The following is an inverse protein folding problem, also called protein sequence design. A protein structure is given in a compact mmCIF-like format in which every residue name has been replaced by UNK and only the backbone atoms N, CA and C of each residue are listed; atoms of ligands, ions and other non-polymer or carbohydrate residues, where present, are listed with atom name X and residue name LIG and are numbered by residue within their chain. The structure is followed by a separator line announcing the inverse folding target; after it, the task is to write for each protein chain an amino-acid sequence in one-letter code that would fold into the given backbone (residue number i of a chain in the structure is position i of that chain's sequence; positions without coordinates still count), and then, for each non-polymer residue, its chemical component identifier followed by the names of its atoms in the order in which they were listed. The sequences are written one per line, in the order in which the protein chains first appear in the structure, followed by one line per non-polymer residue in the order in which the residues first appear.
data_IF_773357274469
#
_entry.id   IF_773357274469
#
_cell.length_a   1.000
_cell.length_b   1.000
_cell.length_c   1.000
_cell.angle_alpha   90.00
_cell.angle_beta   90.00
_cell.angle_gamma   90.00
#
_symmetry.space_group_name_H-M   'P 1'
#
loop_
_entity.id
_entity.type
_entity.pdbx_description
1 polymer ?
#
# COMPACT_ATOMS: atom_id res chain seq x y z
N UNK A 1 15.72 -14.26 20.75
CA UNK A 1 15.73 -12.55 20.87
C UNK A 1 14.40 -12.12 20.29
N UNK A 2 13.05 -11.86 20.83
CA UNK A 2 11.85 -11.75 20.21
C UNK A 2 11.83 -10.54 19.33
N UNK A 3 12.55 -10.70 18.67
CA UNK A 3 12.37 -9.20 17.40
C UNK A 3 10.88 -8.62 16.79
N UNK A 4 10.64 -7.65 18.09
CA UNK A 4 9.03 -7.28 17.67
C UNK A 4 9.63 -6.50 16.52
N UNK A 5 8.95 -6.82 15.61
CA UNK A 5 8.99 -6.16 14.16
C UNK A 5 8.22 -4.36 14.01
N UNK A 6 9.02 -3.06 14.63
CA UNK A 6 8.87 -2.29 14.47
C UNK A 6 8.28 -2.13 13.50
N UNK A 7 6.46 -1.27 13.56
CA UNK A 7 6.27 -0.70 12.40
C UNK A 7 6.02 0.72 12.31
N UNK A 8 6.72 1.40 11.25
CA UNK A 8 6.51 2.65 10.82
C UNK A 8 5.45 3.66 10.15
N UNK A 9 5.22 4.41 10.31
CA UNK A 9 4.10 4.86 9.77
C UNK A 9 4.76 6.02 8.55
N UNK A 10 3.29 5.86 7.56
CA UNK A 10 3.93 6.84 6.06
C UNK A 10 5.01 8.07 6.54
N UNK A 11 4.70 9.06 7.40
CA UNK A 11 4.85 10.20 7.74
C UNK A 11 6.53 10.03 9.14
N UNK A 12 6.33 9.01 9.78
CA UNK A 12 8.17 9.12 10.50
C UNK A 12 8.98 8.35 9.50
N UNK A 13 8.79 7.26 8.61
CA UNK A 13 9.44 7.26 7.31
C UNK A 13 10.08 8.48 6.87
N UNK A 14 9.46 9.00 6.43
CA UNK A 14 9.68 10.01 5.87
C UNK A 14 10.46 11.63 6.39
N UNK A 15 10.02 11.67 7.79
CA UNK A 15 10.43 12.02 8.46
C UNK A 15 11.81 11.75 9.05
N UNK A 16 12.15 10.59 8.88
CA UNK A 16 13.54 9.79 9.27
C UNK A 16 14.52 10.04 7.75
N UNK A 17 13.77 9.68 6.53
CA UNK A 17 14.54 9.81 5.57
C UNK A 17 15.01 11.50 5.17
N UNK A 18 14.18 12.43 5.63
CA UNK A 18 14.43 14.29 5.76
C UNK A 18 15.90 14.25 6.16
N UNK A 19 16.30 13.42 7.20
CA UNK A 19 17.81 13.80 7.81
C UNK A 19 18.89 12.90 6.72
N UNK A 20 18.27 12.61 6.12
CA UNK A 20 19.47 11.72 5.50
C UNK A 20 19.65 12.82 4.19
N UNK A 21 21.43 12.77 4.63
CA UNK A 21 21.98 14.08 3.17
C UNK A 21 23.10 13.16 2.52
N UNK A 22 23.59 12.89 1.15
CA UNK A 22 24.26 12.43 0.62
C UNK A 22 25.71 12.67 0.95
N UNK A 23 26.68 12.02 1.60
CA UNK A 23 27.84 12.72 1.52
C UNK A 23 28.04 14.01 2.49
N UNK A 24 27.40 13.60 3.70
CA UNK A 24 27.43 14.14 5.04
C UNK A 24 28.31 13.53 6.06
N UNK A 25 29.19 13.55 6.43
CA UNK A 25 29.36 12.37 7.82
C UNK A 25 28.21 11.94 8.70
N UNK A 26 28.16 11.13 8.92
CA UNK A 26 27.50 10.96 9.75
C UNK A 26 25.55 11.44 9.76
N UNK A 27 24.97 11.55 8.07
CA UNK A 27 24.08 11.25 7.82
C UNK A 27 23.67 10.11 6.98
N UNK A 28 24.60 9.31 6.82
CA UNK A 28 24.22 8.13 5.66
C UNK A 28 23.34 7.36 6.43
N UNK A 29 23.32 6.11 5.62
CA UNK A 29 22.25 5.48 6.13
C UNK A 29 22.77 4.34 7.65
N UNK A 30 23.94 4.30 7.68
CA UNK A 30 24.35 3.43 8.91
C UNK A 30 23.97 4.31 10.13
N UNK A 31 25.04 5.91 10.04
CA UNK A 31 24.45 6.79 10.83
C UNK A 31 22.83 6.79 11.58
N UNK A 32 21.85 6.85 10.19
CA UNK A 32 20.07 6.84 10.83
C UNK A 32 20.06 5.50 11.11
N UNK A 33 20.63 4.77 10.89
CA UNK A 33 20.34 3.12 11.51
C UNK A 33 21.01 3.14 12.72
N UNK A 34 21.86 3.69 13.05
CA UNK A 34 22.25 3.80 14.66
C UNK A 34 21.57 4.79 15.57
N UNK A 35 21.03 5.88 14.25
CA UNK A 35 20.10 6.79 15.48
C UNK A 35 18.57 6.32 16.06
N UNK A 36 17.98 5.42 15.50
CA UNK A 36 16.71 5.55 14.61
C UNK A 36 16.58 3.96 15.34
N UNK A 37 17.42 3.09 15.61
CA UNK A 37 17.42 1.30 15.91
C UNK A 37 16.41 1.13 15.07
N UNK A 38 17.10 1.53 13.48
CA UNK A 38 17.19 0.63 12.19
C UNK A 38 18.01 -0.18 11.30
N UNK A 39 17.82 -1.09 10.47
CA UNK A 39 18.89 -1.86 10.13
C UNK A 39 19.09 -1.53 8.22
N UNK A 40 19.89 -0.67 8.18
CA UNK A 40 20.58 0.31 6.63
C UNK A 40 19.76 -0.46 5.94
N UNK A 41 19.25 -1.28 5.58
CA UNK A 41 18.69 -2.72 4.74
C UNK A 41 16.82 -2.06 4.41
N UNK A 42 16.93 -1.42 5.75
CA UNK A 42 15.24 -0.93 5.57
C UNK A 42 15.20 0.12 5.47
N UNK A 43 16.26 1.12 5.61
CA UNK A 43 16.36 2.41 5.56
C UNK A 43 16.50 2.80 3.82
N UNK A 44 17.25 1.87 3.25
CA UNK A 44 17.86 1.59 1.66
C UNK A 44 16.50 1.20 1.32
N UNK A 45 16.05 0.55 1.38
CA UNK A 45 14.13 -0.16 0.75
C UNK A 45 13.43 1.64 1.08
N UNK A 46 13.18 2.48 1.91
CA UNK A 46 12.59 3.48 2.42
C UNK A 46 13.12 4.24 0.88
N UNK A 47 14.48 4.27 0.69
CA UNK A 47 14.75 5.56 0.11
C UNK A 47 14.35 5.07 -1.18
N UNK A 48 14.31 3.31 -2.24
CA UNK A 48 14.50 3.10 -3.54
C UNK A 48 12.85 3.82 -3.14
N UNK A 49 11.78 4.07 -2.88
CA UNK A 49 10.45 4.51 -2.62
C UNK A 49 9.78 5.70 -2.16
N UNK A 50 11.01 6.41 -1.87
CA UNK A 50 11.05 8.18 -1.13
C UNK A 50 9.71 8.56 -2.09
N UNK A 51 10.01 8.72 -3.37
CA UNK A 51 9.10 9.46 -3.95
C UNK A 51 7.26 9.30 -3.53
N UNK A 52 7.01 7.65 -4.00
CA UNK A 52 5.83 7.29 -3.35
C UNK A 52 5.33 7.49 -1.84
N UNK A 53 6.34 7.42 -1.01
CA UNK A 53 6.13 7.55 0.58
C UNK A 53 5.90 9.25 0.48
N UNK A 54 6.14 10.37 -0.19
CA UNK A 54 6.30 11.68 -0.22
C UNK A 54 4.84 12.29 -1.06
N UNK A 55 4.49 11.31 -2.18
CA UNK A 55 3.09 11.06 -3.37
C UNK A 55 1.70 11.06 -1.91
N UNK A 56 2.07 9.84 -0.95
CA UNK A 56 1.64 9.17 0.19
C UNK A 56 1.04 10.21 1.24
N UNK A 57 2.17 10.95 1.49
CA UNK A 57 2.08 12.09 2.62
C UNK A 57 1.71 13.05 2.18
N UNK A 58 1.11 13.63 0.62
CA UNK A 58 0.53 14.45 0.24
C UNK A 58 -0.94 14.24 -0.33
N UNK A 59 -1.38 13.25 -0.57
CA UNK A 59 -2.71 12.71 -0.37
C UNK A 59 -2.77 12.73 1.17
N UNK A 60 -4.16 13.81 1.03
CA UNK A 60 -5.18 14.33 1.67
C UNK A 60 -6.08 12.98 2.45
N UNK A 61 -6.30 12.19 1.43
CA UNK A 61 -7.36 11.29 1.43
C UNK A 61 -6.54 9.80 2.40
N UNK A 62 -5.48 9.81 2.73
CA UNK A 62 -4.38 8.71 3.32
C UNK A 62 -4.51 9.49 4.80
N UNK A 63 -4.70 8.57 5.67
CA UNK A 63 -4.00 9.36 7.02
C UNK A 63 -2.78 8.49 7.56
N UNK A 64 -1.88 9.19 6.55
CA UNK A 64 0.03 8.95 7.06
C UNK A 64 0.18 8.83 8.08
N UNK A 65 -0.60 9.40 9.27
CA UNK A 65 0.13 9.75 10.63
C UNK A 65 -0.19 7.63 11.20
N UNK A 66 -1.29 7.02 10.87
CA UNK A 66 -1.96 5.92 11.07
C UNK A 66 -1.53 4.71 10.15
N UNK A 67 -1.06 5.66 8.94
CA UNK A 67 -1.26 4.20 7.90
C UNK A 67 0.58 3.68 7.35
N UNK A 68 0.81 2.22 7.78
CA UNK A 68 2.11 2.05 7.74
C UNK A 68 2.87 1.59 6.48
N UNK A 69 2.04 1.10 5.44
CA UNK A 69 2.21 0.62 4.26
C UNK A 69 1.61 1.30 3.42
N UNK A 70 2.78 1.81 2.30
CA UNK A 70 2.17 2.37 0.56
C UNK A 70 0.74 1.55 0.16
N UNK A 71 -0.21 2.05 -0.64
CA UNK A 71 -0.93 1.20 -1.13
C UNK A 71 -0.58 0.16 -2.15
N UNK A 72 -1.21 -0.94 -2.42
CA UNK A 72 -0.28 -1.76 -3.49
C UNK A 72 0.47 -2.71 -2.51
N UNK A 73 1.19 -1.97 -1.59
CA UNK A 73 2.18 -2.76 -0.63
C UNK A 73 2.34 -4.18 0.02
N UNK A 74 1.29 -5.12 -0.94
CA UNK A 74 0.39 -6.16 -0.70
C UNK A 74 0.93 -7.11 -1.68
N UNK A 75 0.34 -8.91 -1.42
CA UNK A 75 -0.11 -9.26 -2.40
C UNK A 75 -0.65 -9.21 -3.73
N UNK A 76 -0.08 -8.71 -4.70
CA UNK A 76 -1.22 -8.50 -5.65
C UNK A 76 -2.50 -9.22 -6.03
N UNK A 77 -3.39 -9.05 -6.29
CA UNK A 77 -4.32 -9.62 -6.92
C UNK A 77 -3.93 -10.92 -7.96
N UNK A 78 -4.48 -11.91 -8.12
CA UNK A 78 -4.02 -12.71 -9.27
C UNK A 78 -4.90 -12.27 -10.68
N UNK A 79 -5.96 -11.60 -10.43
CA UNK A 79 -7.26 -11.46 -10.95
C UNK A 79 -7.35 -9.91 -10.71
N UNK A 80 -6.63 -9.17 -11.36
CA UNK A 80 -6.69 -7.27 -11.60
C UNK A 80 -7.60 -6.94 -12.05
N UNK A 81 -8.03 -7.53 -13.43
CA UNK A 81 -9.49 -7.00 -14.13
C UNK A 81 -10.59 -7.29 -13.30
N UNK A 82 -10.34 -8.63 -12.64
CA UNK A 82 -11.82 -9.12 -11.75
C UNK A 82 -12.14 -8.37 -10.63
N UNK A 83 -10.89 -8.11 -9.89
CA UNK A 83 -11.23 -7.42 -8.64
C UNK A 83 -11.70 -6.16 -9.08
N UNK A 84 -10.99 -5.07 -9.90
CA UNK A 84 -11.26 -3.92 -10.43
C UNK A 84 -12.90 -3.76 -11.06
N UNK A 85 -12.93 -4.86 -11.40
CA UNK A 85 -14.95 -4.58 -12.12
C UNK A 85 -16.04 -5.24 -10.73
N UNK A 86 -14.93 -5.86 -10.09
CA UNK A 86 -16.09 -6.34 -8.74
C UNK A 86 -16.15 -5.10 -7.85
N UNK A 87 -15.03 -4.16 -7.86
CA UNK A 87 -14.97 -2.69 -7.18
C UNK A 87 -15.85 -2.12 -7.44
N UNK A 88 -15.73 -1.41 -8.68
CA UNK A 88 -16.32 -0.48 -9.51
C UNK A 88 -18.43 -0.91 -9.37
N UNK A 89 -18.48 -2.01 -9.16
CA UNK A 89 -20.05 -2.63 -8.58
C UNK A 89 -20.22 -2.67 -7.31
N UNK A 90 -19.63 -3.03 -6.63
CA UNK A 90 -19.80 -2.32 -5.33
C UNK A 90 -19.93 -1.11 -4.97
N UNK A 91 -18.88 0.10 -5.49
CA UNK A 91 -19.23 1.29 -5.55
C UNK A 91 -20.73 1.68 -6.36
N UNK A 92 -20.71 1.42 -7.07
CA UNK A 92 -22.42 1.81 -7.83
C UNK A 92 -23.24 1.35 -7.04
N UNK A 93 -23.03 0.50 -6.28
CA UNK A 93 -24.22 -0.07 -5.61
C UNK A 93 -24.19 0.28 -3.96
N UNK A 94 -23.13 1.13 -3.49
CA UNK A 94 -23.05 1.76 -2.39
C UNK A 94 -23.13 3.56 -2.29
N UNK A 95 -23.30 4.04 -4.00
CA UNK A 95 -23.57 5.48 -4.09
C UNK A 95 -25.27 5.16 -4.75
N UNK A 96 -26.02 4.31 -4.39
CA UNK A 96 -27.70 4.01 -4.01
C UNK A 96 -27.88 4.04 -2.86
N UNK A 97 -26.91 3.48 -2.05
CA UNK A 97 -27.32 3.65 -0.48
C UNK A 97 -27.47 2.16 -0.47
N UNK A 98 -27.18 1.34 -1.12
CA UNK A 98 -27.45 -0.14 -1.18
C UNK A 98 -26.25 -0.65 -0.54
N UNK A 99 -25.97 -1.23 0.83
CA UNK A 99 -25.35 -2.11 1.56
C UNK A 99 -25.16 -3.29 0.91
N UNK A 100 -23.87 -3.68 -0.09
CA UNK A 100 -23.75 -5.03 -0.58
C UNK A 100 -23.28 -5.71 0.22
N UNK A 101 -23.90 -7.15 0.62
CA UNK A 101 -23.55 -8.38 1.92
C UNK A 101 -22.16 -8.91 0.99
N UNK A 102 -21.66 -9.66 1.80
CA UNK A 102 -20.16 -10.01 1.29
C UNK A 102 -20.78 -11.30 0.40
N UNK A 103 -22.01 -12.59 0.65
CA UNK A 103 -22.97 -13.43 -0.14
C UNK A 103 -22.79 -13.29 -1.43
N UNK A 104 -23.54 -11.90 -1.91
CA UNK A 104 -23.59 -11.24 -3.20
C UNK A 104 -22.04 -10.56 -3.73
N UNK A 105 -21.37 -10.26 -3.06
CA UNK A 105 -19.90 -9.63 -3.55
C UNK A 105 -19.11 -11.17 -3.90
N UNK A 106 -19.43 -12.17 -3.28
CA UNK A 106 -19.12 -13.73 -3.74
C UNK A 106 -19.42 -13.97 -4.79
N UNK A 107 -20.89 -14.28 -5.06
CA UNK A 107 -21.42 -14.07 -6.10
C UNK A 107 -21.22 -13.71 -7.58
N UNK A 108 -20.68 -12.50 -7.09
CA UNK A 108 -20.81 -11.50 -8.32
C UNK A 108 -19.19 -11.61 -9.12
N UNK A 109 -18.22 -11.73 -8.15
CA UNK A 109 -16.89 -12.27 -8.29
C UNK A 109 -17.01 -13.67 -9.42
N UNK A 110 -17.80 -14.83 -8.87
CA UNK A 110 -18.14 -15.72 -9.53
C UNK A 110 -18.98 -15.57 -10.76
N UNK A 111 -19.51 -14.69 -11.09
CA UNK A 111 -20.67 -14.25 -12.45
C UNK A 111 -19.44 -13.85 -13.25
N UNK A 112 -18.86 -12.76 -12.95
CA UNK A 112 -17.83 -11.94 -13.86
C UNK A 112 -16.56 -12.76 -13.79
N UNK A 113 -16.19 -13.75 -13.06
CA UNK A 113 -15.06 -14.69 -13.89
C UNK A 113 -15.60 -15.66 -14.45
N UNK A 114 -16.97 -16.37 -14.84
CA UNK A 114 -17.52 -16.51 -15.91
C UNK A 114 -17.24 -16.18 -16.86
N UNK A 115 -17.72 -14.81 -16.67
CA UNK A 115 -18.02 -14.02 -18.38
C UNK A 115 -16.45 -13.69 -18.98
N UNK A 116 -15.50 -13.87 -18.02
CA UNK A 116 -14.05 -13.91 -18.72
C UNK A 116 -13.57 -15.13 -19.14
N UNK A 117 -14.29 -16.38 -19.11
CA UNK A 117 -13.96 -17.55 -18.83
C UNK A 117 -14.74 -18.26 -20.80
N UNK A 118 -15.97 -17.40 -21.06
CA UNK A 118 -17.14 -17.92 -21.52
C UNK A 118 -16.09 -17.13 -22.96
N UNK A 119 -15.44 -17.84 -24.57
CA UNK A 119 -15.02 -17.60 -25.49
C UNK A 119 -16.40 -16.82 -26.22
N UNK A 120 -16.12 -15.55 -25.67
CA UNK A 120 -17.49 -14.86 -27.17
C UNK A 120 -17.32 -15.29 -28.41
N UNK A 121 -18.42 -16.42 -28.89
CA UNK A 121 -18.69 -16.68 -30.27
C UNK A 121 -19.75 -15.32 -30.55
N UNK A 122 -19.36 -15.08 -31.63
CA UNK A 122 -19.68 -14.15 -32.14
C UNK A 122 -20.48 -14.74 -33.61
#
# INVERSE_FOLDING_TARGET
MPTSRRSYSIAEKVSILSSYDPGVQGSGFHALGRRHDISPSTIRGWWSHKEELQAALRDRQVPTRSVRRLSGGGRRPAQDELENRLFEWIEHCNNKGLRVKDSYIRLQAKNIYRQFMVPTQR
#
